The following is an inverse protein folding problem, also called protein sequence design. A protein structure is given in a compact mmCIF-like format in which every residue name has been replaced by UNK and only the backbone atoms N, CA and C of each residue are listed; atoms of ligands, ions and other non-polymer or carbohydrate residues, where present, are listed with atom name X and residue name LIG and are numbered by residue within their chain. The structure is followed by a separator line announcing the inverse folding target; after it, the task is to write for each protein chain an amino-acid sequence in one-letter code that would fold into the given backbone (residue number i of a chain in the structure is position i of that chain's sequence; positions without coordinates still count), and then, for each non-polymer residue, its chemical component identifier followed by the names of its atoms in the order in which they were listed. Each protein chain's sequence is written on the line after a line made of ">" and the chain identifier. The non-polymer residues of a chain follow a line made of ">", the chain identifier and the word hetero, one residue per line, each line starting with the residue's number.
data_IF_966686305729
#
_entry.id   IF_966686305729
#
_cell.length_a   1.000
_cell.length_b   1.000
_cell.length_c   1.000
_cell.angle_alpha   90.00
_cell.angle_beta   90.00
_cell.angle_gamma   90.00
#
_symmetry.space_group_name_H-M   'P 1'
#
loop_
_entity.id
_entity.type
_entity.pdbx_description
1 polymer ?
#
# COMPACT_ATOMS: atom_id res chain seq x y z
N UNK A 1 -5.31 5.14 2.64
CA UNK A 1 -3.89 4.89 3.80
C UNK A 1 -2.60 4.55 2.67
N UNK A 2 -1.22 4.94 3.07
CA UNK A 2 -0.36 4.93 2.11
C UNK A 2 0.69 3.60 3.42
N UNK A 3 1.80 3.09 2.71
CA UNK A 3 2.07 1.88 2.97
C UNK A 3 2.99 2.45 4.35
N UNK A 4 3.12 3.43 4.79
CA UNK A 4 4.39 3.93 6.13
C UNK A 4 3.02 3.71 7.10
N UNK A 5 1.69 4.22 7.07
CA UNK A 5 0.33 4.35 7.79
C UNK A 5 0.33 3.05 8.19
N UNK A 6 0.26 2.14 6.69
CA UNK A 6 -0.11 0.44 7.23
C UNK A 6 0.78 -0.33 8.20
N UNK A 7 1.91 -0.21 8.04
CA UNK A 7 3.20 -0.61 8.77
C UNK A 7 2.97 0.04 9.93
N UNK A 8 2.84 1.27 10.25
CA UNK A 8 2.45 1.78 11.80
C UNK A 8 0.98 1.32 12.08
N UNK A 9 0.19 0.94 11.16
CA UNK A 9 -1.20 0.28 12.06
C UNK A 9 -1.13 -1.26 12.33
N UNK A 10 0.21 -1.70 11.78
CA UNK A 10 0.55 -2.98 12.25
C UNK A 10 1.52 -3.15 13.70
N UNK A 11 1.77 -2.32 14.39
CA UNK A 11 3.27 -2.21 14.94
C UNK A 11 4.29 -2.16 14.45
N UNK A 12 4.68 -1.77 13.08
CA UNK A 12 5.63 -1.79 12.37
C UNK A 12 6.45 -0.07 12.43
N UNK A 13 7.44 -0.07 12.07
CA UNK A 13 8.03 1.47 12.22
C UNK A 13 8.08 1.95 10.40
N UNK A 14 7.06 1.51 9.67
CA UNK A 14 7.52 2.26 8.10
C UNK A 14 8.63 2.10 7.41
N UNK A 15 9.64 1.58 8.11
CA UNK A 15 11.04 2.03 7.55
C UNK A 15 11.99 0.90 6.69
N UNK A 16 13.07 0.87 6.18
CA UNK A 16 13.40 -0.14 5.90
C UNK A 16 13.63 -1.65 6.25
N UNK A 17 13.84 -1.35 6.91
CA UNK A 17 13.57 -2.91 8.44
C UNK A 17 12.82 -2.99 8.58
N UNK A 18 11.56 -2.48 8.63
CA UNK A 18 10.07 -2.93 9.41
C UNK A 18 9.77 -4.17 8.91
N UNK A 19 9.48 -5.24 9.86
CA UNK A 19 9.28 -6.55 9.44
C UNK A 19 7.73 -6.87 8.67
N UNK A 20 6.93 -5.20 9.22
CA UNK A 20 5.67 -5.49 7.96
C UNK A 20 5.65 -4.85 6.71
N UNK A 21 6.97 -3.67 6.49
CA UNK A 21 7.27 -3.85 5.29
C UNK A 21 7.94 -4.96 4.30
N UNK A 22 9.15 -5.99 5.38
CA UNK A 22 9.40 -7.11 4.58
C UNK A 22 8.36 -7.88 4.15
N UNK A 23 7.67 -8.11 4.92
CA UNK A 23 6.81 -9.40 4.51
C UNK A 23 5.90 -8.90 3.71
N UNK A 24 5.25 -7.59 3.71
CA UNK A 24 4.34 -6.77 2.37
C UNK A 24 5.23 -7.03 1.18
N UNK A 25 6.90 -6.87 1.01
CA UNK A 25 7.64 -6.72 0.13
C UNK A 25 7.26 -8.45 -0.96
N UNK A 26 8.17 -9.49 0.27
CA UNK A 26 7.49 -10.96 -0.19
C UNK A 26 6.30 -11.51 -0.81
N UNK A 27 5.44 -10.69 0.06
CA UNK A 27 3.93 -11.05 -0.70
C UNK A 27 3.67 -10.43 -2.26
N UNK A 28 4.22 -9.19 -2.64
CA UNK A 28 4.01 -8.54 -2.91
C UNK A 28 5.32 -8.80 -4.07
N UNK A 29 5.89 -9.85 -3.96
CA UNK A 29 6.93 -10.37 -5.01
C UNK A 29 7.85 -9.13 -5.18
N UNK A 30 8.23 -8.09 -4.46
CA UNK A 30 9.30 -6.97 -5.12
C UNK A 30 10.44 -6.85 -4.15
N UNK A 31 11.33 -6.23 -3.71
CA UNK A 31 12.49 -5.59 -3.16
C UNK A 31 11.65 -4.99 -1.86
N UNK A 32 12.28 -5.20 -0.49
CA UNK A 32 11.64 -3.93 0.48
C UNK A 32 12.12 -2.50 0.21
N UNK A 33 13.36 -2.65 -0.38
CA UNK A 33 13.95 -0.84 -0.70
C UNK A 33 13.21 -0.23 -1.75
N UNK A 34 12.56 -1.23 -3.00
CA UNK A 34 11.67 -0.71 -4.02
C UNK A 34 9.82 -0.39 -2.76
N UNK A 35 9.54 -0.82 -1.82
CA UNK A 35 8.76 -1.13 -1.12
C UNK A 35 8.81 0.31 -0.17
N UNK A 36 9.47 0.49 0.31
CA UNK A 36 10.32 1.97 1.25
C UNK A 36 10.20 3.13 -0.11
N UNK A 37 10.69 2.90 -0.81
CA UNK A 37 10.83 4.03 -1.59
C UNK A 37 9.56 4.15 -2.39
N UNK A 38 8.38 3.26 -2.42
CA UNK A 38 7.23 3.93 -2.69
C UNK A 38 6.16 4.32 -2.05
N UNK A 39 6.65 3.80 -0.24
CA UNK A 39 5.74 4.55 0.69
C UNK A 39 6.89 6.10 1.44
N UNK A 40 7.87 6.24 0.58
CA UNK A 40 8.15 7.80 0.81
C UNK A 40 7.55 8.38 -0.29
N UNK A 41 7.00 7.65 -1.32
CA UNK A 41 6.21 8.45 -2.59
C UNK A 41 7.59 9.03 -3.07
N UNK A 42 8.85 8.19 -3.44
CA UNK A 42 9.82 8.74 -3.82
C UNK A 42 10.38 8.00 -5.32
N UNK A 43 9.37 6.55 -5.44
CA UNK A 43 9.32 6.29 -6.60
C UNK A 43 7.76 5.61 -6.59
N UNK A 44 7.31 5.81 -7.89
CA UNK A 44 6.00 5.07 -8.19
C UNK A 44 5.73 3.83 -8.71
N UNK A 45 5.03 2.88 -8.16
CA UNK A 45 5.15 1.57 -8.73
C UNK A 45 4.30 1.40 -9.85
N UNK A 46 4.58 0.07 -10.63
CA UNK A 46 3.87 -0.30 -12.00
C UNK A 46 2.33 -0.35 -11.60
N UNK A 47 1.84 -0.64 -13.03
CA UNK A 47 -0.18 -1.26 -12.26
C UNK A 47 -0.05 -2.13 -11.90
N UNK A 48 0.93 -3.14 -12.45
CA UNK A 48 1.07 -4.59 -11.73
C UNK A 48 1.43 -4.75 -10.48
N UNK A 49 2.42 -4.05 -9.73
CA UNK A 49 3.19 -3.78 -8.87
C UNK A 49 2.00 -3.40 -7.79
N UNK A 50 0.98 -2.49 -7.97
CA UNK A 50 0.42 -1.60 -7.01
C UNK A 50 -1.09 -2.67 -7.19
N UNK A 51 -1.03 -3.71 -7.87
CA UNK A 51 -2.18 -4.59 -7.50
C UNK A 51 -1.78 -5.45 -6.77
N UNK A 52 -0.34 -5.88 -6.91
CA UNK A 52 0.35 -6.66 -5.94
C UNK A 52 0.27 -5.85 -4.26
N UNK A 53 0.70 -5.18 -4.42
CA UNK A 53 0.85 -4.29 -2.97
C UNK A 53 -1.00 -4.57 -2.59
N UNK A 54 -1.49 -3.53 -3.03
CA UNK A 54 -3.19 -3.70 -2.97
C UNK A 54 -3.87 -5.73 -2.15
N UNK A 55 -2.96 -6.83 -3.05
CA UNK A 55 -3.55 -7.89 -2.45
C UNK A 55 -3.04 -8.00 -1.41
N UNK A 56 -1.50 -8.04 -1.65
CA UNK A 56 -0.72 -8.06 -0.14
C UNK A 56 -1.19 -7.44 1.49
N UNK A 57 -1.39 -6.10 0.95
CA UNK A 57 -2.67 -5.75 2.48
C UNK A 57 -3.97 -5.83 2.43
N UNK A 58 -4.24 -6.44 1.96
CA UNK A 58 -5.62 -7.13 1.80
C UNK A 58 -6.56 -6.18 1.44
N UNK A 59 -6.20 -5.09 0.99
CA UNK A 59 -6.95 -4.13 0.45
C UNK A 59 -6.80 -2.47 0.70
N UNK A 60 -6.18 -2.87 2.43
CA UNK A 60 -5.30 -1.58 3.05
C UNK A 60 -5.07 -0.44 2.51
N UNK A 61 -4.14 -0.70 1.51
CA UNK A 61 -3.18 0.06 1.08
C UNK A 61 -3.95 0.44 -0.73
N UNK A 62 -5.00 0.95 -1.02
CA UNK A 62 -5.42 1.06 -2.58
C UNK A 62 -4.47 1.03 -3.60
N UNK A 63 -4.68 0.59 -4.53
CA UNK A 63 -4.09 0.67 -5.66
C UNK A 63 -4.55 2.10 -6.57
N UNK A 64 -5.71 2.74 -5.85
CA UNK A 64 -5.83 3.89 -6.97
C UNK A 64 -5.18 5.68 -5.86
N UNK A 65 -4.69 5.02 -4.69
CA UNK A 65 -3.90 5.50 -3.71
C UNK A 65 -2.41 5.22 -4.28
N UNK A 66 -2.12 4.83 -4.89
CA UNK A 66 -0.40 4.77 -5.27
C UNK A 66 -0.07 4.17 -6.95
N UNK A 67 -1.48 4.56 -7.75
CA UNK A 67 -1.67 4.74 -9.30
C UNK A 67 -2.76 5.54 -9.43
N UNK A 68 -3.26 6.82 -9.07
CA UNK A 68 -4.30 7.11 -9.52
C UNK A 68 -5.01 7.43 -10.79
N UNK A 69 -3.62 7.91 -11.98
CA UNK A 69 -3.65 7.64 -13.37
C UNK A 69 -3.91 6.17 -13.65
N UNK A 70 -3.78 5.24 -13.56
CA UNK A 70 -4.53 4.36 -14.25
C UNK A 70 -5.65 3.61 -13.19
N UNK A 71 -5.82 4.01 -12.04
CA UNK A 71 -7.33 3.25 -11.66
C UNK A 71 -8.07 4.09 -11.13
N UNK A 72 -8.07 5.26 -11.94
CA UNK A 72 -9.15 6.45 -11.38
C UNK A 72 -8.47 6.79 -9.67
N UNK A 73 -9.51 7.74 -9.37
CA UNK A 73 -9.17 8.32 -7.90
C UNK A 73 -9.29 7.18 -6.98
N UNK A 74 -9.02 7.26 -6.08
CA UNK A 74 -9.23 6.55 -5.03
C UNK A 74 -10.95 6.59 -4.42
N UNK A 75 -11.55 5.49 -3.83
CA UNK A 75 -12.58 5.50 -3.73
C UNK A 75 -12.43 6.72 -2.49
N UNK A 76 -13.49 7.53 -2.36
CA UNK A 76 -13.71 8.00 -1.37
C UNK A 76 -14.67 7.44 0.04
N UNK A 77 -13.58 6.51 0.84
CA UNK A 77 -14.32 6.67 1.63
C UNK A 77 -15.57 7.28 2.65
N UNK A 78 -16.45 7.05 1.90
CA UNK A 78 -18.25 6.99 2.71
C UNK A 78 -17.70 6.74 3.79
N UNK A 79 -18.08 6.86 5.05
CA UNK A 79 -18.43 5.93 6.23
C UNK A 79 -19.48 5.39 6.20
N UNK A 80 -18.97 3.51 5.77
CA UNK A 80 -19.92 2.51 5.84
C UNK A 80 -21.14 2.92 7.09
N UNK A 81 -22.01 3.95 6.55
CA UNK A 81 -23.36 3.90 6.75
C UNK A 81 -24.51 2.93 6.83
N UNK A 82 -24.67 2.19 7.99
CA UNK A 82 -25.79 1.47 8.01
C UNK A 82 -26.86 1.84 7.32
N UNK A 83 -27.52 0.98 6.43
CA UNK A 83 -29.06 0.86 5.86
C UNK A 83 -29.53 -0.70 6.05
N UNK A 84 -30.00 -0.99 7.38
CA UNK A 84 -31.33 -0.94 7.30
C UNK A 84 -32.05 -1.52 6.33
#
# INVERSE_FOLDING_TARGET
>A
MNLTNYATSKGGTGTLKCPVLVSVAQKANCSVGTLYQIALGNKQPSPKLANEIHRATRGRVNRSELRPDVFGPAPVNEPAGTEA
#
